data_IF_044451118396
#
_entry.id   IF_044451118396
#
_cell.length_a   1.000
_cell.length_b   1.000
_cell.length_c   1.000
_cell.angle_alpha   90.00
_cell.angle_beta   90.00
_cell.angle_gamma   90.00
#
_symmetry.space_group_name_H-M   'P 1'
#
loop_
_entity.id
_entity.type
_entity.pdbx_description
1 polymer ?
#
# COMPACT_ATOMS: atom_id res chain seq x y z
N UNK A 1 -13.88 -6.29 -26.69
CA UNK A 1 -14.87 -6.44 -25.69
C UNK A 1 -14.32 -4.90 -25.09
N UNK A 2 -14.49 -3.93 -24.85
CA UNK A 2 -14.47 -3.02 -24.06
C UNK A 2 -14.29 -3.70 -22.35
N UNK A 3 -12.83 -3.86 -22.04
CA UNK A 3 -12.66 -4.59 -20.72
C UNK A 3 -12.28 -3.26 -19.72
N UNK A 4 -13.54 -3.41 -18.70
CA UNK A 4 -13.87 -2.54 -17.81
C UNK A 4 -12.79 -2.03 -16.79
N UNK A 5 -12.04 -1.54 -16.57
CA UNK A 5 -11.12 -1.12 -15.82
C UNK A 5 -11.44 -1.24 -14.48
N UNK A 6 -12.29 -1.16 -14.00
CA UNK A 6 -13.09 -0.95 -12.82
C UNK A 6 -13.87 -2.45 -12.35
N UNK A 7 -12.77 -3.34 -11.95
CA UNK A 7 -12.80 -4.63 -11.24
C UNK A 7 -12.46 -4.66 -9.77
N UNK A 8 -13.35 -5.13 -8.61
CA UNK A 8 -12.70 -5.23 -7.30
C UNK A 8 -11.66 -5.20 -7.33
N UNK A 9 -10.28 -6.05 -7.71
CA UNK A 9 -8.91 -6.20 -7.67
C UNK A 9 -8.58 -4.93 -8.12
N UNK A 10 -8.48 -4.20 -9.19
CA UNK A 10 -8.15 -2.87 -9.25
C UNK A 10 -8.69 -1.78 -8.51
N UNK A 11 -9.52 -1.77 -7.77
CA UNK A 11 -10.24 -0.50 -7.07
C UNK A 11 -9.57 -0.95 -5.91
N UNK A 12 -9.07 -2.02 -5.09
CA UNK A 12 -8.14 -2.25 -3.90
C UNK A 12 -6.91 -1.85 -4.40
N UNK A 13 -6.22 -2.01 -5.63
CA UNK A 13 -4.64 -1.84 -5.92
C UNK A 13 -4.61 0.07 -6.08
N UNK A 14 -5.67 0.52 -6.79
CA UNK A 14 -6.10 2.14 -6.75
C UNK A 14 -5.89 2.51 -5.05
N UNK A 15 -6.82 1.97 -4.44
CA UNK A 15 -6.88 2.21 -3.02
C UNK A 15 -5.92 2.24 -1.87
N UNK A 16 -4.61 0.98 -2.38
CA UNK A 16 -3.45 0.83 -1.95
C UNK A 16 -2.21 2.13 -2.51
N UNK A 17 -2.50 2.46 -3.79
CA UNK A 17 -1.58 3.11 -3.90
C UNK A 17 -2.11 5.12 -3.57
N UNK A 18 -3.48 5.20 -3.08
CA UNK A 18 -4.09 6.09 -2.30
C UNK A 18 -3.44 6.36 -0.62
N UNK A 19 -3.13 4.97 -0.06
CA UNK A 19 -2.54 4.68 1.24
C UNK A 19 -1.35 5.33 1.20
N UNK A 20 -0.62 5.15 0.20
CA UNK A 20 1.24 5.86 0.86
C UNK A 20 0.92 7.20 0.82
N UNK A 21 0.19 8.11 0.25
CA UNK A 21 0.51 9.67 0.55
C UNK A 21 -0.39 10.20 2.20
N UNK A 22 -1.37 8.70 2.62
CA UNK A 22 -1.74 8.98 3.77
C UNK A 22 -0.96 8.80 5.12
N UNK A 23 -0.22 7.25 4.65
CA UNK A 23 0.79 7.03 5.46
C UNK A 23 1.65 7.99 5.67
N UNK A 24 2.28 8.68 4.76
CA UNK A 24 3.31 9.88 4.76
C UNK A 24 2.24 10.34 5.58
N UNK A 25 1.46 11.37 5.61
CA UNK A 25 0.62 12.34 6.34
C UNK A 25 0.51 11.79 7.45
N UNK A 26 -0.24 10.47 7.94
CA UNK A 26 -0.25 10.28 9.53
C UNK A 26 1.94 10.16 9.88
N UNK A 27 2.35 9.42 9.35
CA UNK A 27 3.91 10.02 10.02
C UNK A 27 4.50 11.03 10.46
N UNK A 28 4.00 12.17 9.09
CA UNK A 28 4.44 13.43 9.52
C UNK A 28 3.37 14.56 10.88
N UNK A 29 2.75 13.46 10.89
CA UNK A 29 1.27 14.24 11.79
C UNK A 29 1.92 14.33 13.27
N UNK A 30 1.81 15.52 13.80
CA UNK A 30 2.08 15.96 15.06
C UNK A 30 1.31 15.16 16.15
N UNK A 31 0.86 13.66 16.03
CA UNK A 31 0.05 12.79 16.92
C UNK A 31 0.80 11.80 17.41
N UNK A 32 0.74 11.88 18.85
CA UNK A 32 1.48 10.79 19.90
C UNK A 32 1.04 9.85 19.55
N UNK A 33 0.41 9.35 18.39
CA UNK A 33 0.19 7.89 18.27
C UNK A 33 0.54 7.79 16.61
N UNK A 34 1.29 8.22 16.03
CA UNK A 34 1.57 8.62 14.81
C UNK A 34 2.50 7.24 14.37
N UNK A 35 3.08 7.03 15.13
CA UNK A 35 3.63 5.11 15.19
C UNK A 35 2.93 4.46 14.94
N UNK A 36 2.25 4.20 16.00
CA UNK A 36 1.24 3.22 15.84
C UNK A 36 0.11 3.04 14.65
N UNK A 37 -0.66 4.47 14.21
CA UNK A 37 -1.37 4.53 13.08
C UNK A 37 -0.73 4.28 11.78
N UNK A 38 0.45 4.76 11.99
CA UNK A 38 1.40 4.24 10.44
C UNK A 38 1.83 2.78 10.04
N UNK A 39 2.11 2.28 11.35
CA UNK A 39 1.97 1.11 11.33
C UNK A 39 0.56 0.19 11.44
N UNK A 40 -0.09 0.64 11.27
CA UNK A 40 -1.24 -0.55 11.37
C UNK A 40 -1.79 -0.08 9.72
N UNK A 41 -1.84 1.42 9.30
CA UNK A 41 -2.21 1.53 7.84
C UNK A 41 -1.37 0.68 6.93
N UNK A 42 0.39 0.72 7.24
CA UNK A 42 1.11 -0.36 6.29
C UNK A 42 0.50 -2.11 6.79
N UNK A 43 0.03 -1.90 7.71
CA UNK A 43 -0.44 -3.70 8.10
C UNK A 43 -1.93 -3.82 7.10
N UNK A 44 -2.51 -2.67 7.09
CA UNK A 44 -3.76 -3.10 6.49
C UNK A 44 -3.61 -2.86 5.27
N UNK A 45 -2.60 -1.99 4.68
CA UNK A 45 -2.63 -2.18 2.97
C UNK A 45 -1.62 -3.30 2.39
N UNK A 46 -0.78 -4.21 3.34
CA UNK A 46 -0.53 -5.06 2.88
C UNK A 46 -1.43 -6.36 3.28
N UNK A 47 -2.26 -6.27 3.64
CA UNK A 47 -3.22 -7.37 4.14
C UNK A 47 -4.70 -6.71 3.00
N UNK A 48 -4.38 -5.88 2.34
CA UNK A 48 -5.32 -5.89 1.28
C UNK A 48 -4.84 -6.28 0.19
N UNK A 49 -3.46 -6.14 -0.19
CA UNK A 49 -2.60 -6.81 -1.23
C UNK A 49 -2.64 -8.54 -1.57
N UNK A 50 -2.68 -8.74 -0.11
CA UNK A 50 -3.29 -10.73 -0.49
C UNK A 50 -4.64 -11.01 -0.17
N UNK A 51 -5.78 -10.09 0.05
CA UNK A 51 -6.80 -9.79 -0.49
C UNK A 51 -7.18 -10.04 -2.00
N UNK A 52 -6.85 -9.12 -2.46
CA UNK A 52 -7.30 -8.79 -3.92
C UNK A 52 -6.39 -9.58 -4.82
N UNK A 53 -5.56 -10.18 -4.56
CA UNK A 53 -4.77 -11.73 -5.37
C UNK A 53 -5.56 -12.52 -5.04
N UNK A 54 -6.23 -13.11 -3.99
CA UNK A 54 -6.80 -14.03 -3.45
C UNK A 54 -8.48 -13.76 -4.21
N UNK A 55 -9.06 -12.48 -4.35
CA UNK A 55 -10.08 -12.26 -4.98
C UNK A 55 -10.20 -12.28 -6.41
N UNK A 56 -8.96 -11.96 -7.13
CA UNK A 56 -8.66 -12.21 -8.53
C UNK A 56 -8.75 -13.57 -8.96
N UNK A 57 -8.24 -14.39 -7.97
CA UNK A 57 -8.11 -15.69 -8.20
C UNK A 57 -9.14 -16.71 -8.39
N UNK A 58 -10.22 -16.15 -7.44
CA UNK A 58 -11.76 -16.48 -6.78
C UNK A 58 -12.89 -16.29 -7.98
N UNK A 59 -12.27 -15.12 -8.61
CA UNK A 59 -13.54 -14.59 -9.48
C UNK A 59 -13.13 -14.65 -10.66
N UNK A 60 -12.12 -15.03 -11.41
CA UNK A 60 -11.17 -15.44 -12.59
C UNK A 60 -10.90 -13.65 -13.28
N UNK A 61 -10.83 -12.62 -12.28
CA UNK A 61 -10.97 -11.34 -12.50
C UNK A 61 -9.71 -11.01 -12.72
N UNK A 62 -8.42 -12.12 -13.70
CA UNK A 62 -7.33 -11.27 -13.65
C UNK A 62 -7.19 -9.82 -14.49
N UNK A 63 -7.00 -8.80 -14.70
CA UNK A 63 -6.25 -7.58 -15.37
C UNK A 63 -4.85 -7.60 -15.86
N UNK A 64 -4.59 -6.88 -17.26
CA UNK A 64 -3.28 -6.97 -17.55
C UNK A 64 -2.74 -5.67 -16.87
N UNK A 65 -3.89 -4.84 -16.83
CA UNK A 65 -3.12 -3.27 -15.85
C UNK A 65 -2.50 -3.43 -14.72
N UNK A 66 -3.74 -4.45 -13.78
CA UNK A 66 -3.57 -4.80 -12.60
C UNK A 66 -2.44 -5.91 -11.74
N UNK A 67 -2.21 -6.76 -13.19
CA UNK A 67 -1.30 -7.15 -12.36
C UNK A 67 0.37 -6.19 -12.79
N UNK A 68 0.46 -5.20 -13.58
CA UNK A 68 1.55 -4.37 -13.79
C UNK A 68 1.67 -3.51 -12.98
N UNK A 69 0.49 -3.17 -12.35
CA UNK A 69 0.49 -2.22 -11.00
C UNK A 69 0.67 -2.92 -9.55
N UNK A 70 0.04 -3.89 -9.37
CA UNK A 70 0.45 -4.69 -8.47
C UNK A 70 2.40 -4.60 -7.31
N UNK A 71 2.92 -5.08 -8.86
CA UNK A 71 4.35 -4.56 -8.28
C UNK A 71 5.21 -3.38 -7.69
N UNK A 72 3.96 -2.32 -8.55
CA UNK A 72 4.75 -0.98 -8.56
C UNK A 72 4.49 -0.26 -7.42
N UNK A 73 2.94 -0.56 -7.00
CA UNK A 73 2.45 -0.24 -5.59
C UNK A 73 3.08 -0.89 -4.49
N UNK A 74 3.31 -1.85 -4.59
CA UNK A 74 4.18 -2.85 -3.51
C UNK A 74 5.25 -2.13 -3.19
N UNK A 75 6.21 -1.75 -3.99
CA UNK A 75 7.73 -0.97 -4.45
C UNK A 75 7.46 0.48 -3.48
N UNK A 76 6.49 0.98 -4.48
CA UNK A 76 6.43 2.47 -3.64
C UNK A 76 5.73 2.38 -2.07
N UNK A 77 4.98 1.12 -1.73
CA UNK A 77 4.73 1.54 -0.59
C UNK A 77 5.29 0.81 0.63
N UNK A 78 6.60 -0.01 0.26
CA UNK A 78 7.60 -0.41 0.83
C UNK A 78 8.86 0.85 1.12
N UNK A 79 9.01 1.13 -0.07
CA UNK A 79 9.95 2.11 -0.55
C UNK A 79 9.37 3.74 0.35
N UNK A 80 8.36 4.24 0.49
CA UNK A 80 7.63 4.92 1.23
C UNK A 80 7.86 5.19 2.78
N UNK A 81 7.91 3.97 3.28
CA UNK A 81 7.35 3.48 4.40
C UNK A 81 8.97 3.40 5.23
N UNK A 82 9.96 2.69 4.19
CA UNK A 82 11.56 3.11 4.61
C UNK A 82 12.28 4.17 4.65
N UNK A 83 11.56 5.08 3.50
CA UNK A 83 12.00 6.77 4.17
C UNK A 83 11.66 7.32 5.07
N UNK A 84 10.30 7.28 5.85
CA UNK A 84 9.81 7.11 6.83
C UNK A 84 10.65 7.28 7.76
N UNK A 85 11.18 5.67 7.80
CA UNK A 85 11.94 5.01 8.86
C UNK A 85 12.98 5.61 8.90
N UNK A 86 13.64 5.92 7.90
CA UNK A 86 15.55 6.63 7.86
C UNK A 86 15.09 8.15 8.22
N UNK A 87 14.50 8.81 8.48
CA UNK A 87 13.83 10.29 8.60
C UNK A 87 14.03 10.25 10.04
N UNK A 88 13.11 9.16 10.57
CA UNK A 88 13.05 9.04 11.85
C UNK A 88 14.18 8.52 12.50
N UNK A 89 15.08 7.98 12.21
CA UNK A 89 16.33 7.17 12.73
C UNK A 89 17.06 7.32 11.72
N UNK A 90 17.75 8.38 11.75
CA UNK A 90 19.22 8.76 11.04
C UNK A 90 19.94 7.92 11.30
N UNK A 91 20.20 7.53 12.55
CA UNK A 91 21.31 6.61 12.55
C UNK A 91 21.37 4.93 12.36
N UNK A 92 22.92 4.15 11.89
CA UNK A 92 22.59 3.12 11.28
C UNK A 92 22.09 1.70 11.96
N UNK A 93 22.58 2.40 13.06
CA UNK A 93 21.93 1.39 14.29
C UNK A 93 20.11 2.19 14.65
N UNK A 94 19.28 0.92 14.60
CA UNK A 94 18.12 1.12 15.29
C UNK A 94 18.13 1.16 16.58
N UNK A 95 19.01 2.14 17.49
CA UNK A 95 19.15 2.14 18.90
C UNK A 95 19.33 3.81 19.44
#
# INVERSE_FOLDING_TARGET
>A
MPRTVWNVPNVLTVLRIACIPVLVLVAYSGWPSRYILAASLFTLAAATDWLDGYLARKLNQTSAFGRFLDPVADKLMVAAALIVLVDWHHTVLLV
#
